data_IF_297538015766
#
_entry.id   IF_297538015766
#
_cell.length_a   1.000
_cell.length_b   1.000
_cell.length_c   1.000
_cell.angle_alpha   90.00
_cell.angle_beta   90.00
_cell.angle_gamma   90.00
#
_symmetry.space_group_name_H-M   'P 1'
#
loop_
_entity.id
_entity.type
_entity.pdbx_description
1 polymer ?
#
# COMPACT_ATOMS: atom_id res chain seq x y z
N UNK A 1 -4.26 10.94 4.30
CA UNK A 1 -3.47 10.64 5.13
C UNK A 1 -3.94 9.89 6.24
N UNK A 2 -4.41 8.65 6.19
CA UNK A 2 -4.96 7.48 6.94
C UNK A 2 -3.88 6.48 7.46
N UNK A 3 -3.21 6.31 5.85
CA UNK A 3 -2.04 5.53 5.87
C UNK A 3 -0.80 6.11 6.84
N UNK A 4 -0.57 7.23 6.98
CA UNK A 4 0.34 7.95 7.65
C UNK A 4 0.77 7.97 8.87
N UNK A 5 -0.78 8.26 9.67
CA UNK A 5 -2.16 8.20 10.76
C UNK A 5 -1.49 6.34 11.56
N UNK A 6 -1.60 5.50 10.70
CA UNK A 6 -1.54 4.25 11.08
C UNK A 6 -0.25 3.70 11.39
N UNK A 7 0.98 4.23 10.30
CA UNK A 7 1.81 3.87 10.52
C UNK A 7 2.68 4.58 11.77
N UNK A 8 2.23 5.69 12.19
CA UNK A 8 2.63 6.33 13.50
C UNK A 8 2.13 5.78 14.81
N UNK A 9 1.06 4.83 14.57
CA UNK A 9 0.25 4.17 15.49
C UNK A 9 1.09 2.56 15.29
N UNK A 10 2.16 2.63 14.67
CA UNK A 10 3.08 1.13 14.30
C UNK A 10 2.22 -0.12 13.43
N UNK A 11 1.24 0.09 13.04
CA UNK A 11 0.49 -0.45 12.19
C UNK A 11 1.65 -0.61 10.90
N UNK A 12 1.69 -2.16 10.37
CA UNK A 12 2.31 -2.40 8.91
C UNK A 12 0.77 -2.00 8.05
N UNK A 13 1.43 -1.09 7.02
CA UNK A 13 0.18 -0.63 6.16
C UNK A 13 0.98 -1.37 5.05
N UNK A 14 0.11 -1.77 4.16
CA UNK A 14 0.03 -2.19 2.45
C UNK A 14 -1.19 -1.20 1.88
N UNK A 15 -0.71 -0.30 0.63
CA UNK A 15 -1.38 0.45 -0.36
C UNK A 15 -1.20 -0.05 -2.00
N UNK A 16 -2.47 -0.62 -2.10
CA UNK A 16 -3.26 -1.06 -3.13
C UNK A 16 -3.04 -0.04 -4.36
N UNK A 17 -2.05 -0.28 -5.39
CA UNK A 17 -1.72 1.11 -5.91
C UNK A 17 -3.06 1.28 -6.94
N UNK A 18 -3.51 -0.25 -7.25
CA UNK A 18 -4.54 -0.08 -8.62
C UNK A 18 -5.97 -0.09 -8.38
N UNK A 19 -6.20 0.04 -6.77
CA UNK A 19 -7.13 -0.31 -6.12
C UNK A 19 -7.50 1.36 -5.48
N UNK A 20 -6.95 2.54 -5.69
CA UNK A 20 -7.13 3.62 -5.21
C UNK A 20 -6.59 4.98 -6.02
N UNK A 21 -7.25 5.77 -6.05
CA UNK A 21 -7.54 6.82 -7.08
C UNK A 21 -7.25 8.44 -6.21
N UNK A 22 -6.66 9.17 -6.84
CA UNK A 22 -6.79 10.94 -6.47
C UNK A 22 -7.49 11.30 -8.35
N UNK A 23 -7.51 12.70 -8.21
CA UNK A 23 -8.08 13.35 -9.41
C UNK A 23 -6.35 13.56 -10.35
N UNK A 24 -5.47 13.26 -10.31
CA UNK A 24 -4.52 13.25 -11.59
C UNK A 24 -3.40 12.04 -11.52
N UNK A 25 -3.18 11.35 -12.37
CA UNK A 25 -2.09 10.95 -12.60
C UNK A 25 -0.48 11.21 -12.06
N UNK A 26 -0.09 12.44 -12.00
CA UNK A 26 0.70 12.91 -11.86
C UNK A 26 0.74 12.83 -9.76
N UNK A 27 -0.49 12.94 -9.39
CA UNK A 27 -0.71 13.79 -7.73
C UNK A 27 -0.75 12.15 -7.31
N UNK A 28 -1.18 11.08 -8.51
CA UNK A 28 -1.03 9.65 -7.62
C UNK A 28 0.11 9.26 -7.37
N UNK A 29 1.14 9.44 -8.78
CA UNK A 29 2.25 9.30 -8.80
C UNK A 29 3.22 9.73 -7.39
N UNK A 30 2.87 10.83 -7.27
CA UNK A 30 3.90 11.54 -6.48
C UNK A 30 3.38 11.15 -5.19
N UNK A 31 1.82 10.62 -4.52
CA UNK A 31 1.96 10.52 -3.40
C UNK A 31 1.75 9.03 -3.24
N UNK A 32 2.04 8.01 -3.95
CA UNK A 32 2.22 6.64 -4.04
C UNK A 32 3.90 6.69 -4.24
N UNK A 33 4.88 7.52 -4.54
CA UNK A 33 6.18 7.50 -4.30
C UNK A 33 6.37 7.81 -2.67
N UNK A 34 6.23 8.95 -2.46
CA UNK A 34 6.25 9.58 -0.87
C UNK A 34 5.68 8.48 0.47
N UNK A 35 4.73 7.75 -0.17
CA UNK A 35 4.02 6.34 0.70
C UNK A 35 5.06 5.48 0.66
N UNK A 36 5.71 5.23 -0.28
CA UNK A 36 6.24 4.50 -0.51
C UNK A 36 7.91 4.14 0.30
N UNK A 37 8.12 5.87 0.20
CA UNK A 37 9.65 5.62 0.79
C UNK A 37 9.38 5.83 2.79
N UNK A 38 8.03 6.24 3.12
CA UNK A 38 8.32 7.17 4.39
C UNK A 38 7.58 5.76 5.19
N UNK A 39 6.46 5.29 4.72
CA UNK A 39 5.21 4.62 5.21
C UNK A 39 4.53 3.17 5.22
N UNK A 40 4.66 3.23 4.17
CA UNK A 40 4.20 2.07 3.16
C UNK A 40 4.73 1.30 2.75
N UNK A 41 4.45 -0.14 2.88
CA UNK A 41 4.83 -0.48 1.17
C UNK A 41 3.52 -0.26 0.11
N UNK A 42 3.82 -0.92 -0.85
CA UNK A 42 3.18 -0.43 -1.93
C UNK A 42 3.18 -1.32 -3.27
N UNK A 43 1.48 -1.48 -3.54
CA UNK A 43 1.30 -3.34 -4.11
C UNK A 43 0.22 -3.10 -5.08
N UNK A 44 0.31 -3.86 -5.80
CA UNK A 44 -0.45 -4.27 -6.91
C UNK A 44 -1.96 -5.27 -5.92
N UNK A 45 -2.96 -4.99 -6.84
CA UNK A 45 -3.80 -5.87 -5.94
C UNK A 45 -3.63 -7.70 -6.27
N UNK A 46 -2.93 -7.75 -7.09
CA UNK A 46 -2.30 -9.43 -7.60
C UNK A 46 -1.48 -9.80 -6.74
N UNK A 47 -0.10 -8.56 -6.21
CA UNK A 47 0.58 -8.78 -5.66
C UNK A 47 0.32 -9.27 -3.96
N UNK A 48 -1.07 -8.47 -3.75
CA UNK A 48 -1.53 -8.82 -2.14
C UNK A 48 -2.23 -9.86 -2.16
N UNK A 49 -2.89 -10.10 -3.20
CA UNK A 49 -3.86 -11.75 -3.69
C UNK A 49 -2.83 -12.74 -2.94
N UNK A 50 -0.96 -12.52 -3.86
CA UNK A 50 -0.32 -13.48 -4.21
C UNK A 50 0.38 -13.77 -2.81
N UNK A 51 0.60 -12.95 -1.85
CA UNK A 51 1.21 -13.15 -0.74
C UNK A 51 0.64 -13.45 0.26
N UNK A 52 -1.36 -13.12 0.05
CA UNK A 52 -2.08 -14.20 1.37
C UNK A 52 -2.11 -15.68 0.86
N UNK A 53 -2.11 -15.38 -0.34
CA UNK A 53 -2.18 -16.92 -0.53
C UNK A 53 -1.18 -17.78 -0.34
N UNK A 54 0.15 -17.08 -0.91
CA UNK A 54 1.40 -17.76 -0.14
C UNK A 54 1.34 -17.85 1.53
N UNK A 55 1.08 -17.00 2.27
CA UNK A 55 1.23 -16.81 3.84
C UNK A 55 0.42 -18.36 4.08
N UNK A 56 -1.08 -17.99 4.00
CA UNK A 56 -2.38 -18.75 4.36
C UNK A 56 -1.99 -20.07 4.25
N UNK A 57 -0.72 -20.46 3.36
CA UNK A 57 -0.46 -21.98 3.38
C UNK A 57 0.74 -22.59 4.26
N UNK A 58 1.01 -21.88 5.32
CA UNK A 58 1.90 -22.28 6.27
C UNK A 58 1.19 -23.02 7.27
N UNK A 59 0.15 -23.57 7.21
CA UNK A 59 -0.60 -25.13 8.11
C UNK A 59 -0.77 -26.42 7.48
#
# INVERSE_FOLDING_TARGET
MTSMEACDLQYRVVVTSDATGTDSDEMQEATLTMLRRLWARVLTTDEVLTEISLGGRST
#
